data_IF_404064410283
#
_entry.id   IF_404064410283
#
_cell.length_a   1.000
_cell.length_b   1.000
_cell.length_c   1.000
_cell.angle_alpha   90.00
_cell.angle_beta   90.00
_cell.angle_gamma   90.00
#
_symmetry.space_group_name_H-M   'P 1'
#
loop_
_entity.id
_entity.type
_entity.pdbx_description
1 polymer ?
#
# COMPACT_ATOMS: atom_id res chain seq x y z
N UNK A 1 14.13 25.34 27.67
CA UNK A 1 13.10 25.49 27.26
C UNK A 1 12.32 24.30 26.64
N UNK A 2 11.28 23.71 27.14
CA UNK A 2 10.37 22.97 27.38
C UNK A 2 9.48 23.15 25.38
N UNK A 3 10.14 22.55 24.55
CA UNK A 3 9.45 22.38 23.43
C UNK A 3 8.14 21.82 23.56
N UNK A 4 7.33 22.94 23.54
CA UNK A 4 5.57 22.28 23.21
C UNK A 4 5.68 20.82 22.51
N UNK A 5 5.78 20.08 23.18
CA UNK A 5 5.43 18.53 21.91
C UNK A 5 4.57 18.44 21.59
N UNK A 6 4.26 19.29 20.30
CA UNK A 6 3.00 19.65 19.47
C UNK A 6 2.30 18.33 18.49
N UNK A 7 1.05 17.71 18.94
CA UNK A 7 0.39 16.75 18.22
C UNK A 7 -0.62 17.63 17.53
N UNK A 8 -0.22 17.12 15.86
CA UNK A 8 -0.99 17.18 14.94
C UNK A 8 -2.20 16.39 14.38
N UNK A 9 -3.38 16.61 13.65
CA UNK A 9 -4.23 15.83 13.36
C UNK A 9 -3.91 15.09 12.26
N UNK A 10 -4.18 13.80 11.91
CA UNK A 10 -3.65 13.16 10.39
C UNK A 10 -3.86 14.39 9.21
N UNK A 11 -5.36 14.77 9.39
CA UNK A 11 -5.54 16.36 8.40
C UNK A 11 -4.57 17.41 8.12
N UNK A 12 -4.14 17.73 8.85
CA UNK A 12 -3.09 18.74 9.00
C UNK A 12 -1.29 18.30 8.93
N UNK A 13 -1.32 16.73 9.69
CA UNK A 13 -0.13 16.30 9.23
C UNK A 13 0.33 16.23 7.78
N UNK A 14 -1.14 15.51 6.78
CA UNK A 14 -1.18 15.81 5.47
C UNK A 14 -0.99 16.72 4.87
N UNK A 15 -1.77 17.75 5.19
CA UNK A 15 -1.10 19.10 4.42
C UNK A 15 0.00 19.92 4.72
N UNK A 16 0.62 19.38 5.85
CA UNK A 16 2.23 20.09 5.76
C UNK A 16 3.10 19.49 4.96
N UNK A 17 2.72 17.68 4.75
CA UNK A 17 3.61 17.09 4.13
C UNK A 17 3.17 16.97 2.44
N UNK A 18 2.21 17.27 2.34
CA UNK A 18 1.68 17.92 0.64
C UNK A 18 2.14 18.89 0.25
N UNK A 19 2.36 19.89 1.01
CA UNK A 19 3.27 21.14 0.15
C UNK A 19 4.53 21.11 0.34
N UNK A 20 5.24 19.78 0.64
CA UNK A 20 6.29 19.37 0.28
C UNK A 20 6.63 18.28 -1.15
N UNK A 21 5.96 17.50 -0.84
CA UNK A 21 5.91 16.37 -1.87
C UNK A 21 5.11 16.42 -3.07
N UNK A 22 4.28 17.59 -3.29
CA UNK A 22 3.95 17.84 -4.42
C UNK A 22 2.46 17.31 -4.86
N UNK A 23 2.07 16.77 -4.38
CA UNK A 23 0.90 15.67 -4.32
C UNK A 23 0.07 14.80 -2.97
N UNK A 24 -0.93 14.83 -3.16
CA UNK A 24 -1.77 14.49 -1.73
C UNK A 24 -1.41 12.98 -1.74
N UNK A 25 -1.82 12.18 -2.83
CA UNK A 25 -1.41 11.06 -2.65
C UNK A 25 -0.23 10.29 -2.80
N UNK A 26 0.86 11.13 -2.81
CA UNK A 26 2.42 11.37 -2.58
C UNK A 26 2.27 11.00 -1.03
N UNK A 27 2.14 11.82 -0.60
CA UNK A 27 1.66 12.65 0.89
C UNK A 27 1.49 11.36 1.69
N UNK A 28 0.11 11.19 0.78
CA UNK A 28 -0.87 9.91 2.16
C UNK A 28 0.17 8.82 2.61
N UNK A 29 0.99 8.08 1.47
CA UNK A 29 2.03 7.02 1.22
C UNK A 29 3.15 6.94 1.69
N UNK A 30 4.03 8.21 1.38
CA UNK A 30 4.81 8.94 2.58
C UNK A 30 4.46 8.53 3.86
N UNK A 31 3.36 9.16 4.45
CA UNK A 31 3.34 9.30 5.92
C UNK A 31 3.02 7.71 6.21
N UNK A 32 2.01 7.11 5.43
CA UNK A 32 1.82 5.86 5.83
C UNK A 32 3.11 4.96 6.16
N UNK A 33 4.08 4.96 4.95
CA UNK A 33 5.23 3.97 5.17
C UNK A 33 6.13 4.79 6.57
N UNK A 34 6.18 5.94 6.40
CA UNK A 34 7.03 6.47 8.07
C UNK A 34 6.30 6.06 8.93
N UNK A 35 5.30 5.76 9.11
CA UNK A 35 4.49 5.33 10.27
C UNK A 35 4.77 4.09 10.50
N UNK A 36 4.50 2.85 9.44
CA UNK A 36 5.13 1.72 9.47
C UNK A 36 6.11 1.31 9.71
N UNK A 37 7.28 1.90 9.35
CA UNK A 37 8.37 2.07 9.26
C UNK A 37 9.14 2.41 11.27
N UNK A 38 8.07 2.96 12.35
CA UNK A 38 8.01 3.80 13.26
C UNK A 38 9.02 5.11 13.18
N UNK A 39 8.97 5.47 12.37
CA UNK A 39 9.70 6.81 11.74
C UNK A 39 9.21 7.86 12.39
N UNK A 40 7.61 7.88 12.61
CA UNK A 40 6.78 9.33 12.80
C UNK A 40 5.88 8.22 14.25
N UNK A 41 6.36 8.83 15.18
CA UNK A 41 4.74 8.90 16.61
C UNK A 41 3.36 9.17 15.82
N UNK A 42 2.88 8.24 16.42
CA UNK A 42 1.24 8.75 16.23
C UNK A 42 0.29 8.38 17.56
N UNK A 43 -0.36 8.87 17.95
CA UNK A 43 -1.15 8.10 18.80
C UNK A 43 -3.01 8.63 18.51
N UNK A 44 -3.81 7.37 18.89
CA UNK A 44 -5.61 7.87 18.59
C UNK A 44 -6.01 8.49 19.54
N UNK A 45 -6.94 8.86 19.53
CA UNK A 45 -8.26 9.35 20.55
C UNK A 45 -9.15 7.70 21.12
N UNK A 46 -9.17 7.18 19.92
CA UNK A 46 -9.96 6.34 20.50
C UNK A 46 -9.40 4.57 19.25
N UNK A 47 -9.20 3.38 20.28
CA UNK A 47 -8.56 2.48 19.57
C UNK A 47 -9.00 1.19 19.32
N UNK A 48 -9.63 0.62 18.79
CA UNK A 48 -10.51 -0.83 19.07
C UNK A 48 -10.24 -2.18 18.21
N UNK A 49 -9.91 -3.43 18.82
CA UNK A 49 -10.01 -4.51 17.78
C UNK A 49 -11.34 -5.05 17.63
N UNK A 50 -11.25 -5.66 16.18
CA UNK A 50 -12.54 -6.42 15.61
C UNK A 50 -12.26 -7.89 15.38
N UNK A 51 -13.06 -8.88 15.89
CA UNK A 51 -12.95 -10.25 15.28
C UNK A 51 -14.06 -9.94 14.13
N UNK A 52 -13.82 -9.89 13.08
CA UNK A 52 -15.25 -9.55 12.27
C UNK A 52 -14.74 -10.24 10.73
N UNK A 53 -15.68 -10.67 10.25
CA UNK A 53 -15.65 -11.32 8.53
C UNK A 53 -15.52 -10.12 7.10
N UNK A 54 -16.31 -9.04 8.03
CA UNK A 54 -16.75 -8.01 6.81
C UNK A 54 -16.13 -6.54 7.17
N UNK A 55 -15.66 -5.77 6.96
CA UNK A 55 -15.43 -4.16 7.31
C UNK A 55 -16.93 -3.60 7.73
N UNK A 56 -17.64 -3.90 7.32
CA UNK A 56 -18.89 -2.86 7.31
C UNK A 56 -19.65 -3.01 8.79
N UNK A 57 -19.61 -4.84 8.72
CA UNK A 57 -20.62 -5.49 10.36
C UNK A 57 -19.27 -4.78 11.39
N UNK A 58 -18.06 -4.51 10.94
CA UNK A 58 -16.82 -4.43 12.27
C UNK A 58 -18.13 -2.48 12.77
N UNK A 59 -18.17 -1.45 11.43
CA UNK A 59 -18.35 -0.27 11.70
C UNK A 59 -19.51 -0.42 12.32
N UNK A 60 -20.63 -1.43 12.50
CA UNK A 60 -21.85 -1.20 13.43
C UNK A 60 -21.78 -1.57 14.90
N UNK A 61 -20.90 -2.43 14.42
CA UNK A 61 -20.36 -2.96 16.21
C UNK A 61 -19.66 -1.86 17.45
N UNK A 62 -19.12 -0.86 16.04
CA UNK A 62 -17.78 0.26 16.58
C UNK A 62 -19.32 1.19 17.37
N UNK A 63 -20.08 1.23 16.76
CA UNK A 63 -21.04 2.16 17.19
C UNK A 63 -21.40 2.50 18.11
N UNK A 64 -21.95 0.96 18.92
CA UNK A 64 -21.32 0.66 20.40
C UNK A 64 -20.57 0.96 21.32
N UNK A 65 -20.74 1.93 22.40
CA UNK A 65 -19.59 2.01 23.34
C UNK A 65 -18.44 1.05 23.36
N UNK A 66 -17.36 1.60 23.22
CA UNK A 66 -15.91 0.54 23.66
C UNK A 66 -15.59 -0.23 24.54
N UNK A 67 -15.84 -1.23 24.81
CA UNK A 67 -15.61 -1.49 26.19
C UNK A 67 -14.67 -1.66 26.87
N UNK A 68 -13.38 -1.07 26.65
CA UNK A 68 -12.45 -0.72 27.28
C UNK A 68 -11.56 0.34 26.54
N UNK A 69 -12.08 1.68 26.99
CA UNK A 69 -11.18 3.07 26.18
C UNK A 69 -9.72 2.99 27.29
N UNK A 70 -8.68 3.17 26.99
CA UNK A 70 -7.50 4.18 27.00
C UNK A 70 -7.49 5.33 25.80
N UNK A 71 -7.46 6.60 26.60
CA UNK A 71 -7.40 7.56 26.45
C UNK A 71 -6.63 8.04 25.19
N UNK A 72 -5.42 7.47 24.62
CA UNK A 72 -4.46 7.66 24.45
C UNK A 72 -3.33 6.52 24.08
N UNK A 73 -3.65 5.58 23.09
CA UNK A 73 -3.22 4.79 22.81
C UNK A 73 -1.84 5.03 21.27
N UNK A 74 -1.01 4.42 21.62
CA UNK A 74 0.27 4.66 20.73
C UNK A 74 -0.09 3.12 19.73
N UNK A 75 0.18 4.09 18.29
CA UNK A 75 -0.63 3.26 17.73
C UNK A 75 0.60 2.54 16.77
N UNK A 76 2.02 2.94 17.01
CA UNK A 76 3.16 2.09 16.00
C UNK A 76 2.86 1.15 16.00
N UNK A 77 3.02 0.01 17.15
CA UNK A 77 3.16 -1.61 17.46
C UNK A 77 2.90 -2.12 15.86
N UNK A 78 1.62 -2.11 15.47
CA UNK A 78 0.68 -2.60 14.72
C UNK A 78 0.64 -2.68 13.38
N UNK A 79 0.92 -1.13 12.92
CA UNK A 79 1.03 -1.26 11.39
C UNK A 79 2.32 -2.03 11.34
N UNK A 80 2.96 -2.34 11.53
CA UNK A 80 4.35 -3.03 11.44
C UNK A 80 3.66 -4.43 11.38
N UNK A 81 2.78 -4.85 11.69
CA UNK A 81 1.67 -6.04 11.63
C UNK A 81 1.22 -6.62 10.35
N UNK A 82 0.57 -5.20 9.76
CA UNK A 82 -0.04 -5.53 8.46
C UNK A 82 0.17 -6.62 7.68
N UNK A 83 -0.83 -6.97 7.91
CA UNK A 83 -0.54 -8.28 6.69
C UNK A 83 -1.31 -7.86 5.31
N UNK A 84 -1.69 -6.80 5.10
CA UNK A 84 -2.28 -6.13 4.26
C UNK A 84 -2.18 -4.27 3.89
N UNK A 85 -0.74 -4.52 4.15
CA UNK A 85 -0.52 -2.76 4.08
C UNK A 85 -1.24 -2.03 3.23
N UNK A 86 -1.09 -2.49 1.71
CA UNK A 86 -1.41 -1.70 0.83
C UNK A 86 -2.98 -1.24 0.83
N UNK A 87 -3.73 -2.38 0.93
CA UNK A 87 -5.19 -2.16 0.84
C UNK A 87 -5.76 -1.38 2.42
N UNK A 88 -5.07 -1.69 3.67
CA UNK A 88 -4.77 -0.73 5.12
C UNK A 88 -5.00 0.58 3.93
N UNK A 89 -4.22 0.94 3.53
CA UNK A 89 -3.82 2.56 3.78
C UNK A 89 -4.54 2.75 2.43
N UNK A 90 -5.83 2.35 1.76
CA UNK A 90 -6.47 2.62 0.80
C UNK A 90 -7.66 2.96 1.02
N UNK A 91 -7.51 2.30 2.83
CA UNK A 91 -8.90 2.34 3.40
C UNK A 91 -9.32 3.32 4.73
N UNK A 92 -7.89 4.08 4.70
CA UNK A 92 -8.12 5.24 5.54
C UNK A 92 -8.45 6.65 5.08
N UNK A 93 -9.18 6.96 6.12
CA UNK A 93 -9.85 8.23 5.76
C UNK A 93 -9.53 9.33 6.66
N UNK A 94 -8.41 10.14 5.82
CA UNK A 94 -7.27 11.45 6.41
C UNK A 94 -8.04 12.52 7.15
N UNK A 95 -9.18 12.98 6.33
CA UNK A 95 -9.73 14.25 6.91
C UNK A 95 -10.57 13.66 8.39
N UNK A 96 -10.66 12.40 8.37
CA UNK A 96 -11.60 11.75 9.72
C UNK A 96 -10.62 11.16 10.60
N UNK A 97 -9.35 11.15 9.86
CA UNK A 97 -8.35 10.65 10.84
C UNK A 97 -8.86 9.59 11.26
N UNK A 98 -9.43 8.33 10.73
CA UNK A 98 -9.54 6.87 10.51
C UNK A 98 -8.94 5.96 10.11
N UNK A 99 -8.21 5.39 10.73
CA UNK A 99 -7.44 4.35 9.77
C UNK A 99 -7.82 2.73 10.51
N UNK A 100 -7.61 2.06 9.88
CA UNK A 100 -7.73 0.15 9.92
C UNK A 100 -6.24 -0.43 9.06
N UNK A 101 -6.14 -1.29 10.48
CA UNK A 101 -5.11 -2.10 9.98
C UNK A 101 -5.21 -3.31 10.47
N UNK A 102 -5.43 -4.32 8.87
CA UNK A 102 -5.57 -5.90 9.00
C UNK A 102 -4.41 -6.65 9.82
N UNK A 103 -4.87 -7.45 10.77
CA UNK A 103 -3.43 -8.16 11.98
C UNK A 103 -3.09 -9.35 11.23
N UNK A 104 -4.46 -9.97 11.07
CA UNK A 104 -4.50 -11.18 10.73
C UNK A 104 -5.54 -11.63 9.60
N UNK A 105 -5.40 -12.72 8.70
CA UNK A 105 -6.69 -12.48 7.63
C UNK A 105 -7.02 -14.45 8.22
N UNK A 106 -6.45 -14.81 8.98
CA UNK A 106 -7.39 -16.26 9.54
C UNK A 106 -7.01 -16.59 10.93
N UNK A 107 -8.32 -16.55 11.98
CA UNK A 107 -9.42 -15.72 11.73
C UNK A 107 -8.83 -14.11 11.56
N UNK A 108 -9.82 -13.56 10.56
CA UNK A 108 -9.56 -12.05 10.47
C UNK A 108 -9.90 -11.19 11.18
N UNK A 109 -8.79 -10.35 11.66
CA UNK A 109 -8.95 -9.60 12.58
C UNK A 109 -8.15 -8.00 12.31
N UNK A 110 -9.14 -7.25 13.04
CA UNK A 110 -8.24 -5.59 12.76
C UNK A 110 -8.11 -4.81 13.93
N UNK A 111 -7.49 -3.67 14.07
CA UNK A 111 -7.53 -2.43 14.54
C UNK A 111 -7.38 -1.50 13.81
N UNK A 112 -8.50 -0.83 14.46
CA UNK A 112 -9.29 0.40 14.62
C UNK A 112 -8.75 1.75 14.95
N UNK A 113 -8.59 2.60 14.59
CA UNK A 113 -8.30 3.89 15.22
C UNK A 113 -8.93 5.18 14.38
N UNK A 114 -9.71 5.88 15.54
CA UNK A 114 -9.78 7.44 15.47
C UNK A 114 -9.28 8.55 16.04
N UNK A 115 -9.33 9.84 15.29
CA UNK A 115 -8.74 10.59 16.04
C UNK A 115 -7.24 10.78 15.76
N UNK A 116 -6.88 10.09 14.61
CA UNK A 116 -5.30 9.65 14.73
C UNK A 116 -4.45 11.27 14.64
N UNK A 117 -3.67 11.28 15.21
CA UNK A 117 -2.67 12.68 15.35
C UNK A 117 -1.11 12.15 15.56
N UNK A 118 -0.41 13.36 15.05
CA UNK A 118 1.19 12.70 14.58
C UNK A 118 1.71 13.17 15.48
N UNK A 119 2.77 13.31 15.78
CA UNK A 119 4.28 14.23 16.53
C UNK A 119 4.98 14.99 15.35
N UNK A 120 4.28 16.57 15.68
CA UNK A 120 5.04 17.69 14.41
C UNK A 120 6.32 17.76 14.26
N UNK A 121 7.26 17.59 15.06
CA UNK A 121 8.79 17.31 15.36
C UNK A 121 9.36 16.23 14.03
N UNK A 122 8.63 15.07 14.08
CA UNK A 122 8.72 13.79 13.26
C UNK A 122 8.52 13.90 12.11
N UNK A 123 7.01 15.24 11.77
CA UNK A 123 7.19 15.47 10.53
C UNK A 123 7.84 16.85 9.54
N UNK A 124 8.36 17.62 10.92
CA UNK A 124 9.18 18.96 10.53
C UNK A 124 10.66 18.35 9.97
N UNK A 125 11.38 16.99 10.73
CA UNK A 125 12.13 16.39 10.16
C UNK A 125 12.37 16.43 8.19
N UNK A 126 13.52 16.91 7.24
CA UNK A 126 13.31 16.42 6.16
C UNK A 126 12.84 15.05 5.92
N UNK A 127 12.24 14.74 5.33
CA UNK A 127 11.68 13.09 4.69
C UNK A 127 13.10 13.10 3.70
N UNK A 128 14.02 12.76 4.00
CA UNK A 128 15.35 12.12 3.02
C UNK A 128 14.64 11.55 1.70
N UNK A 129 14.82 11.95 0.89
CA UNK A 129 13.81 10.92 -0.32
C UNK A 129 15.03 9.68 0.02
N UNK A 130 16.28 9.49 -0.01
CA UNK A 130 17.10 8.51 0.37
C UNK A 130 16.79 7.21 1.20
N UNK A 131 15.81 7.94 2.70
CA UNK A 131 15.18 7.08 3.47
C UNK A 131 13.50 6.79 3.14
N UNK A 132 13.27 7.30 2.42
CA UNK A 132 12.26 6.74 1.81
C UNK A 132 11.96 5.76 0.41
N UNK A 133 13.37 5.98 0.14
CA UNK A 133 13.50 4.50 -1.08
C UNK A 133 14.27 3.29 0.01
N UNK A 134 14.83 3.55 0.98
CA UNK A 134 15.25 2.38 1.99
C UNK A 134 14.13 2.06 2.99
N UNK A 135 13.49 1.53 2.31
CA UNK A 135 12.75 0.54 3.38
C UNK A 135 13.23 -0.69 3.89
N UNK A 136 12.96 -0.82 5.10
CA UNK A 136 13.48 -1.89 5.65
C UNK A 136 13.24 -3.41 5.52
N UNK A 137 14.41 -4.52 5.13
CA UNK A 137 14.13 -5.34 4.80
C UNK A 137 13.23 -6.34 5.24
N UNK A 138 11.78 -6.05 5.01
CA UNK A 138 10.53 -6.41 5.29
C UNK A 138 10.88 -8.08 5.08
N UNK A 139 10.65 -9.18 5.86
CA UNK A 139 10.57 -10.43 6.30
C UNK A 139 8.88 -10.80 5.55
N UNK A 140 8.50 -9.98 4.20
CA UNK A 140 7.67 -10.26 3.47
C UNK A 140 8.05 -10.73 2.20
N UNK A 141 7.17 -11.55 1.26
CA UNK A 141 8.00 -12.06 0.21
C UNK A 141 8.62 -10.95 -0.71
N UNK A 142 9.55 -11.71 -1.79
CA UNK A 142 10.37 -11.16 -2.50
C UNK A 142 9.64 -9.63 -3.44
N UNK A 143 10.08 -8.40 -3.10
CA UNK A 143 9.59 -7.21 -3.71
C UNK A 143 9.38 -7.26 -5.08
N UNK A 144 7.92 -7.39 -5.15
CA UNK A 144 7.77 -7.04 -6.75
C UNK A 144 8.41 -6.40 -7.54
N UNK A 145 9.10 -6.68 -8.35
CA UNK A 145 10.03 -5.44 -9.23
C UNK A 145 8.93 -4.55 -9.87
N UNK A 146 8.93 -3.63 -9.54
CA UNK A 146 7.87 -2.57 -10.11
C UNK A 146 8.31 -1.85 -11.65
N UNK A 147 9.25 -1.93 -12.02
CA UNK A 147 10.16 -1.03 -12.62
C UNK A 147 10.13 -2.55 -13.88
N UNK A 148 10.08 -3.87 -13.27
CA UNK A 148 10.27 -4.94 -14.35
C UNK A 148 8.75 -5.47 -14.69
N UNK A 149 7.66 -5.19 -13.99
CA UNK A 149 6.44 -4.80 -14.30
C UNK A 149 6.13 -3.86 -15.43
N UNK A 150 6.32 -2.66 -15.16
CA UNK A 150 6.02 -1.34 -15.63
C UNK A 150 6.69 -1.73 -17.42
N UNK A 151 8.02 -2.43 -17.33
CA UNK A 151 8.42 -2.69 -18.31
C UNK A 151 7.67 -4.09 -19.12
N UNK A 152 7.36 -5.26 -18.40
CA UNK A 152 6.07 -5.92 -19.09
C UNK A 152 5.24 -5.87 -19.84
N UNK A 153 4.44 -4.44 -18.92
CA UNK A 153 3.10 -3.64 -19.31
C UNK A 153 3.61 -3.28 -20.39
N UNK A 154 4.66 -2.50 -21.07
CA UNK A 154 5.08 -1.21 -21.79
C UNK A 154 5.21 -2.37 -22.88
N UNK A 155 5.82 -3.55 -23.08
CA UNK A 155 5.76 -4.62 -24.19
C UNK A 155 4.84 -5.03 -24.93
N UNK A 156 3.83 -5.40 -23.29
CA UNK A 156 2.74 -5.86 -24.04
C UNK A 156 2.04 -5.25 -24.63
N UNK A 157 1.47 -3.61 -24.49
CA UNK A 157 1.09 -2.65 -25.00
C UNK A 157 1.48 -2.42 -26.57
N UNK A 158 2.93 -2.52 -26.36
CA UNK A 158 3.61 -2.24 -27.97
C UNK A 158 3.25 -3.51 -28.79
N UNK A 159 3.86 -4.51 -28.50
CA UNK A 159 3.43 -5.90 -29.03
C UNK A 159 1.36 -5.68 -29.36
N UNK A 160 0.67 -5.34 -29.02
CA UNK A 160 -0.88 -5.19 -29.39
C UNK A 160 -0.66 -3.53 -30.19
N UNK A 161 -0.17 -2.89 -30.30
CA UNK A 161 -0.07 -1.58 -31.16
C UNK A 161 0.60 -2.01 -32.32
N UNK A 162 1.02 -3.04 -32.05
CA UNK A 162 2.12 -3.16 -33.71
C UNK A 162 1.19 -4.36 -34.18
N UNK A 163 0.04 -4.02 -33.85
CA UNK A 163 -1.05 -5.25 -34.38
C UNK A 163 -0.74 -6.87 -34.41
N UNK A 164 0.70 -7.10 -33.88
CA UNK A 164 0.67 -8.62 -33.23
C UNK A 164 -0.17 -9.57 -32.28
N UNK A 165 -1.26 -8.82 -31.36
CA UNK A 165 -1.75 -9.13 -30.49
C UNK A 165 -2.98 -9.63 -30.91
N UNK A 166 -3.28 -10.27 -32.08
CA UNK A 166 -4.71 -11.10 -33.03
C UNK A 166 -4.32 -12.66 -33.31
N UNK A 167 -5.54 -12.90 -33.19
CA UNK A 167 -5.65 -14.18 -33.31
C UNK A 167 -4.79 -14.62 -34.89
N UNK A 168 -4.16 -15.95 -35.20
CA UNK A 168 -3.03 -16.22 -36.00
C UNK A 168 -1.90 -15.15 -36.44
N UNK A 169 -1.52 -14.80 -35.87
CA UNK A 169 -0.22 -13.75 -35.68
C UNK A 169 1.04 -14.29 -34.56
N UNK A 170 0.26 -14.28 -33.74
CA UNK A 170 1.02 -15.41 -32.71
C UNK A 170 0.84 -16.82 -32.61
N UNK A 171 1.68 -17.74 -32.88
CA UNK A 171 1.55 -19.46 -32.72
C UNK A 171 1.39 -19.89 -31.64
N UNK A 172 1.72 -19.52 -30.94
CA UNK A 172 1.19 -20.09 -29.19
C UNK A 172 1.05 -19.17 -27.96
N UNK A 173 0.80 -19.81 -26.85
CA UNK A 173 0.72 -18.83 -25.69
C UNK A 173 2.61 -18.65 -25.49
N UNK A 174 2.73 -19.77 -25.84
CA UNK A 174 4.50 -20.03 -25.26
C UNK A 174 5.29 -19.00 -26.15
N UNK A 175 5.08 -18.78 -27.45
CA UNK A 175 5.83 -17.94 -28.09
C UNK A 175 5.26 -16.48 -28.05
N UNK A 176 4.01 -16.23 -27.35
CA UNK A 176 3.81 -15.19 -26.51
C UNK A 176 4.24 -14.90 -25.87
N UNK A 177 4.83 -15.47 -24.75
CA UNK A 177 5.72 -15.33 -23.79
C UNK A 177 7.17 -15.35 -23.98
N UNK A 178 7.72 -15.95 -25.14
CA UNK A 178 9.63 -15.91 -25.18
C UNK A 178 9.24 -14.36 -25.72
N UNK A 179 8.28 -14.05 -26.79
CA UNK A 179 7.97 -13.13 -27.86
C UNK A 179 8.42 -11.73 -26.53
N UNK A 180 7.47 -11.72 -25.05
CA UNK A 180 7.68 -11.01 -24.09
C UNK A 180 8.92 -10.98 -23.34
N UNK A 181 9.63 -11.63 -22.82
CA UNK A 181 10.39 -11.83 -21.88
C UNK A 181 11.84 -11.41 -23.43
N UNK A 182 11.90 -11.98 -24.71
CA UNK A 182 12.63 -11.31 -25.43
C UNK A 182 12.83 -9.59 -25.97
N UNK A 183 11.58 -8.88 -25.52
CA UNK A 183 11.24 -7.79 -25.88
C UNK A 183 11.93 -7.11 -24.26
N UNK A 184 12.01 -7.49 -22.81
CA UNK A 184 11.96 -6.76 -22.35
C UNK A 184 13.54 -7.00 -21.28
N UNK A 185 14.55 -7.59 -22.49
CA UNK A 185 15.88 -7.85 -22.23
C UNK A 185 16.38 -7.87 -21.06
N UNK A 186 17.26 -6.94 -20.35
CA UNK A 186 18.11 -6.89 -19.28
C UNK A 186 16.89 -7.02 -18.03
N UNK A 187 15.64 -6.12 -18.07
CA UNK A 187 14.52 -6.39 -17.45
C UNK A 187 13.82 -7.45 -17.14
N UNK A 188 13.84 -8.42 -17.81
CA UNK A 188 12.80 -9.52 -17.62
C UNK A 188 12.49 -10.46 -16.39
N UNK A 189 11.49 -10.37 -16.34
CA UNK A 189 10.65 -11.24 -14.90
C UNK A 189 11.10 -12.52 -15.52
N UNK A 190 10.83 -13.43 -14.38
CA UNK A 190 10.94 -15.13 -14.24
C UNK A 190 9.97 -15.36 -15.38
N UNK A 191 9.86 -16.29 -15.93
CA UNK A 191 9.16 -17.17 -17.04
C UNK A 191 7.67 -17.44 -15.69
N UNK A 192 8.14 -17.81 -14.93
CA UNK A 192 6.51 -18.13 -13.60
C UNK A 192 5.94 -17.04 -13.33
N UNK A 193 6.88 -16.15 -12.82
CA UNK A 193 6.07 -14.64 -12.91
C UNK A 193 4.70 -14.38 -13.82
N UNK A 194 5.39 -14.04 -14.88
CA UNK A 194 4.25 -13.62 -16.11
C UNK A 194 3.63 -15.09 -16.89
N UNK A 195 3.55 -16.18 -16.07
CA UNK A 195 2.78 -17.25 -16.69
C UNK A 195 1.34 -17.05 -16.99
N UNK A 196 0.90 -17.16 -15.81
CA UNK A 196 -0.50 -16.07 -15.35
C UNK A 196 -1.03 -15.41 -16.36
N UNK A 197 -0.38 -13.66 -16.21
CA UNK A 197 -1.04 -12.88 -16.86
C UNK A 197 -0.15 -12.78 -18.72
N UNK A 198 0.38 -13.21 -18.87
CA UNK A 198 -0.01 -13.81 -20.37
C UNK A 198 -0.86 -14.63 -20.51
N UNK A 199 -0.89 -15.67 -19.78
CA UNK A 199 -2.30 -16.86 -20.09
C UNK A 199 -3.77 -16.21 -20.62
N UNK A 200 -3.97 -15.18 -19.75
CA UNK A 200 -5.05 -14.18 -19.57
C UNK A 200 -4.80 -13.33 -20.84
N UNK A 201 -3.65 -12.40 -21.24
CA UNK A 201 -3.89 -11.93 -22.91
C UNK A 201 -4.11 -12.98 -23.61
N UNK A 202 -3.70 -13.98 -23.98
CA UNK A 202 -3.68 -15.39 -24.90
C UNK A 202 -5.41 -15.53 -25.09
N UNK A 203 -6.29 -15.98 -23.82
CA UNK A 203 -7.07 -15.99 -23.90
C UNK A 203 -8.11 -15.18 -24.27
N UNK A 204 -7.92 -14.28 -23.86
CA UNK A 204 -8.40 -13.04 -24.50
C UNK A 204 -8.55 -12.02 -25.75
N UNK A 205 -7.09 -12.50 -26.62
CA UNK A 205 -7.04 -11.70 -27.63
C UNK A 205 -6.45 -12.71 -28.84
N UNK A 206 -5.73 -13.61 -27.98
CA UNK A 206 -5.35 -14.47 -29.54
C UNK A 206 -6.16 -16.04 -29.35
N UNK A 207 -6.77 -16.19 -28.67
CA UNK A 207 -7.77 -17.34 -28.37
C UNK A 207 -9.15 -17.25 -28.99
N UNK A 208 -9.17 -17.64 -30.29
CA UNK A 208 -11.06 -17.65 -30.23
C UNK A 208 -11.48 -18.84 -31.16
#
# INVERSE_FOLDING_TARGET
>A
MASDNEWISASDALEMVEGRLGGRAIAKDTLAEMLRDGKLRARAAEAWGADHVDMNASWESATGEPADHDPEEEVQSDFRQSVRWADDVDSWIWPESFFIVTISLKPREFIYYKGVSFFKDDLEQPANPETLTKSSPTKGGRRTDFYRWEAFWLEVIQIARDGNLVPGQIRSQAALREDIIAAMGDNALSEDSIKEPVRRIWNRFCEL
#
